data_IF_628486616865
#
_entry.id   IF_628486616865
#
_cell.length_a   1.000
_cell.length_b   1.000
_cell.length_c   1.000
_cell.angle_alpha   90.00
_cell.angle_beta   90.00
_cell.angle_gamma   90.00
#
_symmetry.space_group_name_H-M   'P 1'
#
loop_
_entity.id
_entity.type
_entity.pdbx_description
1 polymer ?
#
# COMPACT_ATOMS: atom_id res chain seq x y z
N UNK A 1 11.52 -5.38 8.33
CA UNK A 1 12.58 -4.64 7.77
C UNK A 1 12.38 -3.25 7.01
N UNK A 2 13.32 -2.51 7.05
CA UNK A 2 13.16 -1.05 6.13
C UNK A 2 13.25 -1.42 4.94
N UNK A 3 11.44 -0.75 4.20
CA UNK A 3 11.61 -1.10 2.49
C UNK A 3 11.59 -0.08 2.00
N UNK A 4 11.27 0.75 2.69
CA UNK A 4 11.95 2.41 1.63
C UNK A 4 12.75 3.35 2.43
N UNK A 5 14.56 3.52 2.09
CA UNK A 5 15.25 3.88 2.85
C UNK A 5 14.88 5.44 2.63
N UNK A 6 14.78 5.81 1.46
CA UNK A 6 14.33 7.35 1.40
C UNK A 6 13.69 7.60 2.55
N UNK A 7 12.54 6.93 2.99
CA UNK A 7 11.45 7.64 4.42
C UNK A 7 11.06 7.03 5.14
N UNK A 8 12.28 5.77 5.30
CA UNK A 8 12.40 5.09 6.81
C UNK A 8 11.16 4.25 6.78
N UNK A 9 10.87 3.79 5.70
CA UNK A 9 9.17 3.11 6.01
C UNK A 9 9.68 0.97 5.69
N UNK A 10 8.88 0.72 7.03
CA UNK A 10 9.25 -0.62 7.33
C UNK A 10 8.22 -1.12 6.66
N UNK A 11 8.35 -2.79 6.59
CA UNK A 11 7.51 -3.76 5.97
C UNK A 11 6.15 -3.78 7.32
N UNK A 12 6.34 -3.94 8.50
CA UNK A 12 5.39 -3.57 9.29
C UNK A 12 4.66 -2.32 9.05
N UNK A 13 4.63 -1.41 8.64
CA UNK A 13 4.43 -0.01 8.29
C UNK A 13 2.98 -0.20 7.31
N UNK A 14 3.94 -0.92 6.23
CA UNK A 14 3.23 -1.52 4.88
C UNK A 14 2.00 -2.39 5.23
N UNK A 15 2.19 -3.61 5.99
CA UNK A 15 1.25 -4.26 6.25
C UNK A 15 0.40 -3.59 7.22
N UNK A 16 0.24 -2.73 7.92
CA UNK A 16 -0.41 -1.61 8.73
C UNK A 16 -1.67 -0.95 7.58
N UNK A 17 -0.86 -0.75 6.69
CA UNK A 17 -1.61 0.19 5.82
C UNK A 17 -2.54 -0.73 5.02
N UNK A 18 -1.77 -1.77 4.71
CA UNK A 18 -2.40 -2.77 3.75
C UNK A 18 -3.55 -3.32 4.63
N UNK A 19 -3.95 -3.62 5.66
CA UNK A 19 -4.59 -4.36 7.17
C UNK A 19 -5.92 -3.09 7.24
N UNK A 20 -5.62 -1.85 6.90
CA UNK A 20 -6.46 -0.81 6.76
C UNK A 20 -7.38 -0.71 5.79
N UNK A 21 -7.07 -1.69 4.54
CA UNK A 21 -8.17 -1.60 3.04
C UNK A 21 -7.23 -1.26 1.68
N UNK A 22 -5.65 -0.67 2.29
CA UNK A 22 -4.80 0.01 0.92
C UNK A 22 -4.41 -1.68 0.66
N UNK A 23 -5.05 -1.79 -1.64
CA UNK A 23 -4.78 -2.57 -2.27
C UNK A 23 -4.03 -2.52 -3.32
N UNK A 24 -3.34 -1.13 -3.41
CA UNK A 24 -2.51 -0.75 -4.12
C UNK A 24 -1.65 0.16 -3.74
N UNK A 25 -0.30 0.12 -4.74
CA UNK A 25 1.37 0.43 -4.58
C UNK A 25 0.32 2.30 -4.24
N UNK A 26 -0.51 2.40 -5.20
CA UNK A 26 -0.98 4.11 -4.97
C UNK A 26 -1.45 4.69 -3.75
N UNK A 27 -2.43 3.83 -3.44
CA UNK A 27 -2.57 4.04 -1.73
C UNK A 27 -1.85 3.72 -0.61
N UNK A 28 -1.23 2.87 -1.09
CA UNK A 28 0.35 2.92 0.21
C UNK A 28 1.11 3.72 0.05
N UNK A 29 0.92 4.70 -1.34
CA UNK A 29 2.20 5.85 -1.68
C UNK A 29 1.40 6.95 -1.08
N UNK A 30 0.20 7.07 -0.57
CA UNK A 30 -0.79 8.20 -0.55
C UNK A 30 -0.27 8.52 0.63
N UNK A 31 -0.80 7.28 1.67
CA UNK A 31 -0.29 7.12 3.40
C UNK A 31 1.15 7.20 3.46
N UNK A 32 1.88 6.37 2.97
CA UNK A 32 3.52 6.61 3.59
C UNK A 32 4.48 6.94 2.94
N UNK A 33 4.13 7.51 1.56
CA UNK A 33 5.14 8.34 0.29
C UNK A 33 6.31 7.30 -0.36
N UNK A 34 5.98 5.96 0.00
CA UNK A 34 6.97 5.17 -0.38
C UNK A 34 7.05 4.77 -1.87
N UNK A 35 8.26 4.91 -2.44
CA UNK A 35 8.63 5.61 -3.97
C UNK A 35 8.42 6.24 -4.37
N UNK A 36 8.02 7.64 -4.06
CA UNK A 36 8.16 8.68 -4.67
C UNK A 36 9.30 9.76 -4.59
N UNK A 37 10.27 9.02 -4.19
CA UNK A 37 11.43 9.49 -4.20
C UNK A 37 12.50 9.14 -4.84
N UNK A 38 13.07 7.84 -4.82
CA UNK A 38 13.92 6.95 -5.80
C UNK A 38 13.02 5.83 -6.53
N UNK A 39 11.73 5.94 -6.28
CA UNK A 39 11.23 4.45 -6.89
C UNK A 39 11.52 3.02 -6.24
N UNK A 40 12.87 2.77 -6.20
CA UNK A 40 13.48 1.47 -5.68
C UNK A 40 13.07 0.50 -5.08
N UNK A 41 12.09 0.82 -4.03
CA UNK A 41 11.11 0.36 -3.12
C UNK A 41 9.75 -0.35 -3.94
N UNK A 42 9.70 0.50 -5.01
CA UNK A 42 7.90 -0.03 -5.96
C UNK A 42 7.82 -1.26 -6.11
N UNK A 43 9.04 -2.31 -6.17
CA UNK A 43 8.62 -3.54 -6.68
C UNK A 43 8.48 -4.46 -5.12
N UNK A 44 9.07 -4.46 -4.42
CA UNK A 44 9.24 -4.79 -2.98
C UNK A 44 7.62 -4.37 -2.38
N UNK A 45 7.44 -2.89 -2.34
CA UNK A 45 6.13 -2.60 -1.96
C UNK A 45 4.98 -3.58 -2.37
N UNK A 46 5.18 -3.76 -3.80
CA UNK A 46 3.70 -4.31 -4.40
C UNK A 46 3.78 -5.84 -4.32
N UNK A 47 4.85 -6.78 -3.85
CA UNK A 47 4.90 -8.13 -3.29
C UNK A 47 4.49 -7.93 -1.91
N UNK A 48 5.46 -7.21 -1.35
CA UNK A 48 4.08 -7.13 0.23
C UNK A 48 2.64 -6.63 0.49
N UNK A 49 1.91 -6.21 -0.87
CA UNK A 49 0.63 -5.56 -0.56
C UNK A 49 0.11 -7.15 -1.17
N UNK A 50 0.65 -7.59 -2.37
CA UNK A 50 -0.04 -8.78 -3.01
C UNK A 50 0.00 -10.09 -1.71
N UNK A 51 1.13 -10.22 -1.13
CA UNK A 51 1.05 -11.13 -0.17
C UNK A 51 0.43 -10.77 1.02
N UNK A 52 -0.18 -9.57 1.34
CA UNK A 52 -1.08 -9.42 2.30
C UNK A 52 -2.15 -8.78 2.10
N UNK A 53 -3.22 -8.72 1.04
CA UNK A 53 -4.30 -8.24 0.41
C UNK A 53 -5.18 -9.11 0.70
N UNK A 54 -5.94 -8.91 1.28
CA UNK A 54 -6.98 -9.96 1.33
C UNK A 54 -7.58 -10.20 -0.27
N UNK A 55 -8.00 -11.26 -0.76
CA UNK A 55 -7.83 -11.83 -2.19
C UNK A 55 -9.51 -11.22 -2.79
N UNK A 56 -10.26 -10.40 -1.74
CA UNK A 56 -11.59 -9.87 -1.98
C UNK A 56 -12.05 -8.59 -1.73
N UNK A 57 -11.11 -7.86 -1.54
CA UNK A 57 -11.57 -6.51 -1.33
C UNK A 57 -11.24 -5.25 -2.60
N UNK A 58 -12.29 -5.64 -3.88
CA UNK A 58 -11.94 -4.51 -4.42
C UNK A 58 -13.79 -4.03 -4.46
N UNK A 59 -13.65 -3.15 -3.34
CA UNK A 59 -14.60 -2.21 -3.26
C UNK A 59 -13.80 -0.34 -3.20
N UNK A 60 -13.31 0.37 -4.01
CA UNK A 60 -12.48 1.55 -4.09
C UNK A 60 -13.10 2.71 -3.87
N UNK A 61 -13.48 2.54 -2.21
CA UNK A 61 -14.10 4.07 -2.09
C UNK A 61 -13.43 5.74 -2.11
N UNK A 62 -13.75 6.19 -2.94
CA UNK A 62 -13.22 7.30 -3.82
C UNK A 62 -14.37 8.14 -4.54
N UNK A 63 -15.01 7.05 -5.61
CA UNK A 63 -16.26 7.55 -6.38
C UNK A 63 -17.43 6.89 -6.31
N UNK A 64 -18.21 6.96 -5.71
CA UNK A 64 -20.10 6.05 -5.76
C UNK A 64 -19.67 4.88 -5.82
N UNK A 65 -19.99 3.79 -4.66
CA UNK A 65 -20.80 2.90 -4.40
C UNK A 65 -22.06 3.33 -3.55
N UNK A 66 -22.77 3.16 -4.90
CA UNK A 66 -24.09 3.49 -4.41
C UNK A 66 -25.11 2.33 -3.93
N UNK A 67 -25.30 2.26 -2.56
CA UNK A 67 -25.88 0.60 -2.33
C UNK A 67 -26.64 1.45 -1.47
N UNK A 68 -27.47 2.00 -1.54
CA UNK A 68 -28.56 1.61 -0.60
C UNK A 68 -29.26 2.62 -1.38
#
# INVERSE_FOLDING_TARGET
MIVCICRGVSDREIRNVVSRGASSLAEVRAELGTGECCGKCSQQVRELIEQHAPAGQACPSGAACACA
#
